data_IF_739107526163
#
_entry.id   IF_739107526163
#
_cell.length_a   1.000
_cell.length_b   1.000
_cell.length_c   1.000
_cell.angle_alpha   90.00
_cell.angle_beta   90.00
_cell.angle_gamma   90.00
#
_symmetry.space_group_name_H-M   'P 1'
#
loop_
_entity.id
_entity.type
_entity.pdbx_description
1 polymer ?
#
# COMPACT_ATOMS: atom_id res chain seq x y z
N UNK A 1 -6.58 -10.46 12.14
CA UNK A 1 -7.05 -9.63 13.17
C UNK A 1 -7.53 -10.43 14.38
N UNK A 2 -8.70 -10.60 14.43
CA UNK A 2 -9.39 -11.44 15.74
C UNK A 2 -8.65 -12.71 16.03
N UNK A 3 -8.32 -14.01 15.16
CA UNK A 3 -7.05 -14.74 15.48
C UNK A 3 -5.98 -14.71 16.40
N UNK A 4 -5.48 -13.26 15.63
CA UNK A 4 -4.04 -13.08 16.94
C UNK A 4 -4.47 -12.52 17.70
N UNK A 5 -5.47 -12.19 18.17
CA UNK A 5 -5.94 -11.74 19.32
C UNK A 5 -6.58 -12.56 20.15
N UNK A 6 -6.97 -14.04 19.77
CA UNK A 6 -7.44 -14.73 21.10
C UNK A 6 -5.83 -15.44 21.46
N UNK A 7 -4.62 -15.29 20.66
CA UNK A 7 -3.78 -15.67 21.11
C UNK A 7 -2.89 -14.57 22.03
N UNK A 8 -3.56 -13.86 22.10
CA UNK A 8 -2.76 -12.08 22.83
C UNK A 8 -2.71 -12.48 23.92
N UNK A 9 -1.92 -12.04 25.23
CA UNK A 9 -2.15 -12.06 26.26
C UNK A 9 -2.64 -10.83 26.96
N UNK A 10 -2.60 -9.95 26.50
CA UNK A 10 -3.25 -8.36 26.37
C UNK A 10 -4.65 -8.25 25.69
N UNK A 11 -5.73 -8.10 26.16
CA UNK A 11 -6.72 -7.34 25.77
C UNK A 11 -6.76 -6.29 24.68
N UNK A 12 -5.96 -5.17 25.58
CA UNK A 12 -5.99 -4.18 24.71
C UNK A 12 -4.89 -2.94 24.18
N UNK A 13 -3.93 -3.93 24.33
CA UNK A 13 -2.06 -4.17 23.73
C UNK A 13 -2.01 -5.22 22.95
N UNK A 14 -1.43 -4.16 21.71
CA UNK A 14 -0.85 -4.96 20.73
C UNK A 14 0.25 -5.96 20.74
N UNK A 15 0.30 -7.11 20.44
CA UNK A 15 1.03 -8.14 20.32
C UNK A 15 2.07 -8.24 19.16
N UNK A 16 3.11 -8.68 20.10
CA UNK A 16 4.32 -8.39 18.76
C UNK A 16 4.10 -9.35 17.28
N UNK A 17 3.34 -10.17 17.23
CA UNK A 17 2.32 -11.11 15.87
C UNK A 17 1.78 -10.26 15.29
N UNK A 18 0.42 -9.33 16.15
CA UNK A 18 0.06 -8.38 15.28
C UNK A 18 0.73 -7.23 14.79
N UNK A 19 1.72 -6.33 15.29
CA UNK A 19 2.45 -5.76 14.89
C UNK A 19 3.04 -5.73 13.67
N UNK A 20 3.67 -7.60 13.57
CA UNK A 20 4.77 -7.59 12.41
C UNK A 20 3.31 -8.15 10.93
N UNK A 21 2.65 -8.57 11.61
CA UNK A 21 1.44 -8.48 10.30
C UNK A 21 0.85 -7.21 9.98
N UNK A 22 0.75 -6.54 10.79
CA UNK A 22 -0.18 -5.43 10.42
C UNK A 22 1.32 -4.50 9.61
N UNK A 23 2.23 -3.85 10.36
CA UNK A 23 3.72 -3.41 9.31
C UNK A 23 3.70 -4.09 8.11
N UNK A 24 3.26 -5.69 7.89
CA UNK A 24 4.22 -5.75 6.37
C UNK A 24 2.73 -5.59 5.62
N UNK A 25 1.42 -5.69 6.04
CA UNK A 25 0.12 -5.27 5.83
C UNK A 25 0.45 -3.80 4.83
N UNK A 26 0.74 -2.60 6.01
CA UNK A 26 0.57 -1.03 5.59
C UNK A 26 1.59 -1.14 4.57
N UNK A 27 3.10 -2.11 4.61
CA UNK A 27 4.21 -1.78 3.35
C UNK A 27 3.60 -2.46 2.27
N UNK A 28 2.18 -3.39 2.38
CA UNK A 28 1.92 -4.20 1.26
C UNK A 28 2.68 -4.36 -0.15
N UNK A 29 2.62 -5.56 -0.42
CA UNK A 29 3.71 -6.27 -2.10
C UNK A 29 2.56 -5.97 -2.57
N UNK A 30 2.48 -4.93 -3.60
CA UNK A 30 1.43 -4.64 -4.48
C UNK A 30 2.29 -5.71 -6.16
N UNK A 31 1.96 -6.62 -6.27
CA UNK A 31 2.62 -7.42 -6.89
C UNK A 31 1.70 -7.01 -8.48
N UNK A 32 1.10 -6.62 -9.13
CA UNK A 32 0.41 -6.23 -10.22
C UNK A 32 -0.44 -4.97 -9.41
N UNK A 33 -0.31 -3.40 -10.04
CA UNK A 33 -0.93 -2.92 -10.20
C UNK A 33 -2.17 -2.28 -10.89
N UNK A 34 -2.96 -3.09 -11.12
CA UNK A 34 -3.31 -2.79 -12.24
C UNK A 34 -4.63 -1.69 -11.99
N UNK A 35 -4.99 -1.42 -10.92
CA UNK A 35 -6.02 -0.10 -11.25
C UNK A 35 -4.91 1.28 -11.23
N UNK A 36 -3.46 1.27 -11.24
CA UNK A 36 -2.64 2.39 -11.70
C UNK A 36 -2.39 2.44 -13.02
N UNK A 37 -2.63 1.01 -13.77
CA UNK A 37 -2.56 1.33 -15.05
C UNK A 37 -3.68 0.91 -15.54
N UNK A 38 -4.71 1.05 -15.30
CA UNK A 38 -6.62 1.41 -15.45
C UNK A 38 -6.34 3.66 -15.44
N UNK A 39 -5.78 4.10 -14.05
CA UNK A 39 -5.65 5.53 -14.17
C UNK A 39 -5.02 5.83 -15.01
N UNK A 40 -3.49 5.52 -15.74
CA UNK A 40 -2.98 6.20 -16.36
C UNK A 40 -3.60 5.81 -18.04
N UNK A 41 -4.07 4.48 -18.31
CA UNK A 41 -5.03 4.39 -19.42
C UNK A 41 -6.09 5.76 -19.63
N UNK A 42 -7.27 5.68 -18.73
CA UNK A 42 -8.05 6.47 -18.72
C UNK A 42 -7.79 8.44 -19.02
N UNK A 43 -6.24 8.07 -18.36
CA UNK A 43 -5.97 9.68 -18.46
C UNK A 43 -5.07 10.16 -20.02
N UNK A 44 -5.17 8.95 -21.09
CA UNK A 44 -4.87 8.79 -22.11
C UNK A 44 -3.16 8.35 -22.02
N UNK A 45 -2.53 7.49 -21.58
CA UNK A 45 -1.25 7.47 -21.13
C UNK A 45 -1.13 6.55 -22.56
N UNK A 46 0.13 6.53 -23.14
CA UNK A 46 0.71 5.95 -24.38
C UNK A 46 1.27 4.31 -23.90
N UNK A 47 1.49 4.45 -22.78
CA UNK A 47 2.43 3.01 -21.57
C UNK A 47 1.42 3.41 -20.87
N UNK A 48 0.38 2.43 -20.51
CA UNK A 48 0.49 2.49 -18.57
C UNK A 48 0.90 1.81 -17.97
N UNK A 49 1.55 0.78 -18.39
CA UNK A 49 2.26 0.20 -17.50
C UNK A 49 3.81 0.36 -17.23
N UNK A 50 3.94 1.23 -18.16
CA UNK A 50 5.62 2.30 -17.67
C UNK A 50 6.13 2.00 -16.53
N UNK A 51 5.01 2.39 -15.20
CA UNK A 51 5.06 2.63 -13.98
C UNK A 51 5.26 1.18 -13.04
N UNK A 52 5.26 0.12 -13.91
CA UNK A 52 5.42 -1.39 -12.96
C UNK A 52 6.79 -1.37 -12.63
N UNK A 53 7.60 -1.81 -12.81
CA UNK A 53 9.10 -1.72 -12.68
C UNK A 53 9.55 -0.69 -11.31
N UNK A 54 9.14 0.50 -11.56
CA UNK A 54 9.37 1.43 -10.42
C UNK A 54 8.43 1.22 -8.98
N UNK A 55 6.86 0.57 -9.24
CA UNK A 55 6.60 0.31 -8.24
C UNK A 55 6.74 -0.70 -7.16
N UNK A 56 6.93 -1.62 -8.59
CA UNK A 56 7.61 -2.75 -7.90
C UNK A 56 8.73 -2.98 -6.90
N UNK A 57 9.31 -2.10 -7.52
CA UNK A 57 10.80 -1.48 -6.86
C UNK A 57 11.00 -0.36 -5.60
N UNK A 58 9.70 0.17 -5.30
CA UNK A 58 9.40 1.00 -4.16
C UNK A 58 8.68 0.14 -2.85
N UNK A 59 7.64 -0.53 -3.59
CA UNK A 59 7.07 -1.35 -2.46
C UNK A 59 7.52 -2.62 -1.76
N UNK A 60 8.84 -2.82 -2.87
CA UNK A 60 10.04 -3.94 -2.30
C UNK A 60 10.86 -3.15 -1.37
N UNK A 61 11.20 -2.37 -1.41
CA UNK A 61 11.94 -1.58 -0.49
C UNK A 61 10.80 -0.94 0.73
N UNK A 62 9.62 -0.54 0.44
CA UNK A 62 8.84 -0.52 1.51
C UNK A 62 8.51 -1.65 2.70
N UNK A 63 8.35 -2.76 1.59
CA UNK A 63 8.20 -4.19 2.41
C UNK A 63 9.17 -4.36 3.26
N UNK A 64 11.04 -4.39 2.88
CA UNK A 64 11.99 -4.89 3.15
C UNK A 64 12.15 -3.78 4.87
N UNK A 65 12.27 -2.28 4.08
CA UNK A 65 12.31 -1.43 5.81
C UNK A 65 11.37 -1.75 6.84
N UNK A 66 9.76 -2.42 6.73
CA UNK A 66 9.01 -2.33 7.21
C UNK A 66 9.33 -3.51 8.39
N UNK A 67 9.89 -4.74 7.53
CA UNK A 67 10.04 -5.72 8.10
C UNK A 67 11.36 -5.99 8.83
N UNK A 68 12.38 -5.44 8.50
CA UNK A 68 13.38 -5.01 9.28
C UNK A 68 13.43 -4.01 10.03
N UNK A 69 12.67 -2.86 10.36
CA UNK A 69 12.46 -2.39 11.58
C UNK A 69 11.60 -3.27 12.78
N UNK A 70 10.40 -3.71 12.23
CA UNK A 70 9.98 -4.42 13.18
C UNK A 70 11.14 -5.59 13.90
N UNK A 71 12.29 -6.08 13.43
CA UNK A 71 12.82 -7.11 13.32
C UNK A 71 14.09 -6.81 14.50
N UNK A 72 14.36 -5.12 14.12
CA UNK A 72 14.81 -4.34 15.11
C UNK A 72 14.09 -4.56 16.60
N UNK A 73 12.84 -3.60 16.82
CA UNK A 73 12.71 -3.15 17.81
C UNK A 73 11.94 -4.29 18.27
N UNK A 74 11.08 -5.52 17.87
CA UNK A 74 11.58 -6.90 18.43
C UNK A 74 12.20 -7.99 18.52
N UNK A 75 13.59 -7.22 18.24
CA UNK A 75 14.59 -8.47 18.47
C UNK A 75 14.53 -9.72 17.68
N UNK A 76 13.88 -9.73 16.36
CA UNK A 76 13.60 -11.16 15.60
C UNK A 76 14.61 -11.34 15.22
N UNK A 77 15.16 -12.80 15.49
CA UNK A 77 16.71 -13.47 14.62
C UNK A 77 16.47 -13.72 13.47
N UNK A 78 16.25 -13.01 12.55
CA UNK A 78 16.10 -12.88 11.05
C UNK A 78 17.35 -13.88 10.62
N UNK A 79 18.41 -14.34 11.13
CA UNK A 79 19.29 -15.05 10.79
C UNK A 79 19.02 -16.82 10.86
N UNK A 80 17.83 -16.85 12.21
CA UNK A 80 17.51 -17.98 12.16
C UNK A 80 17.12 -19.14 10.64
N UNK A 81 17.96 -20.19 11.21
CA UNK A 81 17.87 -21.60 9.75
C UNK A 81 16.50 -21.39 9.51
N UNK A 82 15.29 -21.84 10.83
CA UNK A 82 14.14 -21.73 10.03
C UNK A 82 13.48 -20.47 9.54
N UNK A 83 13.74 -19.52 9.82
CA UNK A 83 13.49 -17.86 9.79
C UNK A 83 13.54 -17.65 7.82
N UNK A 84 15.34 -18.04 7.71
CA UNK A 84 15.98 -18.13 6.33
C UNK A 84 15.23 -19.13 5.63
N UNK A 85 14.82 -20.07 6.09
CA UNK A 85 14.58 -20.96 4.94
C UNK A 85 13.11 -20.92 4.55
N UNK A 86 12.19 -19.45 4.87
CA UNK A 86 11.21 -19.22 4.25
C UNK A 86 11.26 -18.22 3.58
N UNK A 87 12.09 -17.34 4.29
CA UNK A 87 12.61 -15.68 3.53
C UNK A 87 13.42 -16.25 2.36
N UNK A 88 14.52 -16.64 2.47
CA UNK A 88 15.47 -16.88 1.37
C UNK A 88 14.21 -17.39 -0.14
N UNK A 89 13.76 -18.83 -0.19
CA UNK A 89 13.32 -19.02 -1.17
C UNK A 89 11.54 -18.15 -1.41
N UNK A 90 10.91 -17.46 -0.49
CA UNK A 90 9.86 -16.33 -1.02
C UNK A 90 11.12 -15.15 -1.68
N UNK A 91 11.88 -14.99 -1.44
CA UNK A 91 12.56 -13.70 -2.41
C UNK A 91 12.89 -14.32 -3.11
N UNK A 92 13.46 -15.54 -3.64
CA UNK A 92 14.14 -15.89 -4.53
C UNK A 92 12.96 -16.00 -5.74
N UNK A 93 11.46 -16.76 -5.19
CA UNK A 93 10.86 -16.98 -6.02
C UNK A 93 9.91 -15.52 -6.56
N UNK A 94 9.65 -14.30 -5.41
CA UNK A 94 9.42 -13.49 -6.11
C UNK A 94 10.57 -12.65 -6.79
N UNK A 95 11.39 -12.73 -7.01
CA UNK A 95 12.76 -12.16 -7.20
C UNK A 95 12.84 -12.78 -8.73
N UNK A 96 12.69 -13.91 -8.84
CA UNK A 96 12.57 -14.71 -9.91
C UNK A 96 11.14 -13.95 -10.73
N UNK A 97 9.93 -14.17 -10.33
CA UNK A 97 8.69 -13.41 -11.10
C UNK A 97 9.20 -12.44 -11.58
N UNK A 98 9.35 -11.10 -10.90
CA UNK A 98 9.98 -9.92 -11.08
C UNK A 98 10.75 -9.69 -12.87
N UNK A 99 12.11 -10.96 -12.54
CA UNK A 99 12.46 -10.95 -13.74
C UNK A 99 12.00 -11.26 -15.09
N UNK A 100 10.92 -12.28 -14.51
CA UNK A 100 9.92 -12.94 -15.93
C UNK A 100 9.17 -12.00 -16.37
N UNK A 101 8.62 -10.67 -15.35
CA UNK A 101 7.55 -10.01 -15.77
C UNK A 101 8.43 -8.76 -16.54
N UNK A 102 9.61 -8.82 -16.14
CA UNK A 102 10.39 -7.29 -16.75
C UNK A 102 10.62 -7.80 -18.11
N UNK A 103 10.50 -9.27 -18.42
CA UNK A 103 10.84 -9.56 -20.20
C UNK A 103 9.56 -9.36 -21.10
N UNK A 104 8.61 -8.98 -20.09
CA UNK A 104 7.28 -9.14 -21.11
C UNK A 104 7.02 -7.89 -21.72
N UNK A 105 6.46 -7.50 -22.90
CA UNK A 105 6.03 -6.76 -23.46
C UNK A 105 4.90 -5.81 -22.83
N UNK A 106 4.73 -4.08 -22.55
CA UNK A 106 3.34 -3.97 -21.69
C UNK A 106 2.80 -4.26 -22.01
N UNK A 107 2.00 -5.05 -23.52
CA UNK A 107 1.06 -5.19 -23.97
C UNK A 107 0.63 -6.50 -23.37
N UNK A 108 1.46 -7.20 -23.10
CA UNK A 108 1.50 -8.76 -22.63
C UNK A 108 1.38 -8.44 -21.60
N UNK A 109 2.22 -7.54 -20.64
CA UNK A 109 2.01 -7.29 -18.95
C UNK A 109 0.26 -7.38 -18.19
N UNK A 110 0.35 -6.14 -19.05
CA UNK A 110 -1.64 -5.67 -19.22
C UNK A 110 -2.54 -6.64 -19.31
N UNK A 111 -2.31 -7.71 -20.63
CA UNK A 111 -3.22 -8.54 -20.51
C UNK A 111 -2.56 -9.72 -19.51
N UNK A 112 -2.28 -9.90 -19.58
CA UNK A 112 -0.99 -11.01 -18.26
C UNK A 112 -2.04 -10.54 -16.37
N UNK A 113 -1.84 -9.36 -16.69
CA UNK A 113 -1.88 -9.04 -15.52
C UNK A 113 -3.76 -8.76 -15.41
N UNK A 114 -4.37 -8.48 -16.26
CA UNK A 114 -6.07 -8.93 -15.63
C UNK A 114 -6.07 -9.78 -16.20
N UNK A 115 -6.02 -11.09 -17.21
CA UNK A 115 -6.34 -12.47 -16.96
C UNK A 115 -6.21 -12.94 -15.76
N UNK A 116 -5.10 -13.05 -14.70
CA UNK A 116 -4.37 -13.63 -13.64
C UNK A 116 -5.20 -12.49 -12.75
N UNK A 117 -5.64 -11.62 -12.66
CA UNK A 117 -6.58 -10.90 -11.79
C UNK A 117 -7.84 -11.14 -11.70
N UNK A 118 -8.45 -11.19 -12.68
CA UNK A 118 -9.65 -11.83 -13.06
C UNK A 118 -9.82 -13.49 -12.67
N UNK A 119 -8.83 -14.04 -13.22
CA UNK A 119 -9.01 -15.79 -12.66
C UNK A 119 -9.13 -15.85 -11.23
N UNK A 120 -7.85 -15.17 -10.73
CA UNK A 120 -7.71 -15.07 -9.66
C UNK A 120 -9.06 -14.85 -8.28
N UNK A 121 -9.68 -13.59 -8.89
CA UNK A 121 -10.61 -13.70 -7.95
C UNK A 121 -11.76 -14.56 -7.96
N UNK A 122 -11.87 -15.00 -9.43
CA UNK A 122 -13.30 -15.82 -9.84
C UNK A 122 -12.90 -17.24 -8.82
N UNK A 123 -11.45 -17.55 -9.61
CA UNK A 123 -11.13 -18.53 -8.83
C UNK A 123 -11.29 -19.13 -6.77
N UNK A 124 -10.83 -17.93 -6.64
CA UNK A 124 -11.25 -18.06 -5.19
C UNK A 124 -12.50 -17.75 -5.03
N UNK A 125 -13.43 -17.22 -5.54
CA UNK A 125 -14.88 -17.07 -5.39
C UNK A 125 -15.75 -18.37 -5.52
N UNK A 126 -15.53 -19.06 -6.38
CA UNK A 126 -15.29 -20.66 -6.61
C UNK A 126 -14.99 -21.35 -5.77
N UNK A 127 -13.81 -21.08 -5.12
CA UNK A 127 -12.78 -22.21 -4.20
C UNK A 127 -13.75 -21.60 -2.74
N UNK A 128 -14.38 -21.27 -2.50
CA UNK A 128 -15.07 -20.82 -1.61
C UNK A 128 -16.70 -21.44 -1.58
N UNK A 129 -17.04 -21.32 -2.90
CA UNK A 129 -18.31 -22.03 -2.50
C UNK A 129 -18.41 -23.49 -2.70
N UNK A 130 -17.37 -23.75 -3.58
CA UNK A 130 -17.08 -25.37 -3.84
C UNK A 130 -16.67 -25.97 -2.63
N UNK A 131 -15.72 -25.40 -1.67
CA UNK A 131 -15.40 -25.68 0.07
C UNK A 131 -16.30 -25.69 0.59
N UNK A 132 -17.33 -24.61 0.66
CA UNK A 132 -18.57 -24.31 0.90
C UNK A 132 -19.17 -25.54 1.07
N UNK A 133 -19.86 -25.95 -0.31
CA UNK A 133 -20.58 -27.15 -0.88
C UNK A 133 -20.08 -28.48 -0.41
N UNK A 134 -18.56 -28.70 -0.17
CA UNK A 134 -18.24 -30.24 0.08
C UNK A 134 -18.27 -30.40 1.68
N UNK A 135 -18.01 -29.05 2.12
CA UNK A 135 -18.25 -29.07 3.80
C UNK A 135 -19.71 -28.77 4.36
N UNK A 136 -20.53 -29.22 3.21
CA UNK A 136 -21.62 -28.83 3.72
C UNK A 136 -22.09 -27.59 4.32
N UNK A 137 -21.64 -26.18 4.32
CA UNK A 137 -22.18 -25.47 4.94
C UNK A 137 -22.95 -24.65 3.94
N UNK A 138 -24.00 -23.84 4.75
CA UNK A 138 -24.94 -23.32 4.21
C UNK A 138 -24.32 -21.80 3.61
N UNK A 139 -24.06 -21.52 2.91
CA UNK A 139 -22.70 -20.64 2.25
C UNK A 139 -23.26 -19.49 2.19
N UNK A 140 -24.71 -19.24 1.90
CA UNK A 140 -25.53 -18.01 1.59
C UNK A 140 -25.50 -17.54 3.19
N UNK A 141 -26.16 -18.40 4.26
CA UNK A 141 -26.76 -17.82 5.11
C UNK A 141 -25.02 -17.24 5.97
N UNK A 142 -23.88 -17.94 5.90
CA UNK A 142 -22.48 -17.90 6.43
C UNK A 142 -22.21 -15.79 5.75
N UNK A 143 -22.61 -16.27 4.10
CA UNK A 143 -22.23 -14.99 3.66
C UNK A 143 -23.13 -13.81 4.05
N UNK A 144 -24.44 -13.86 4.79
CA UNK A 144 -25.16 -12.55 4.97
C UNK A 144 -24.82 -12.49 6.52
N UNK A 145 -24.46 -13.28 7.52
CA UNK A 145 -24.13 -13.23 8.97
C UNK A 145 -22.71 -12.45 8.40
N UNK A 146 -21.57 -12.74 7.97
CA UNK A 146 -20.39 -12.16 7.92
C UNK A 146 -20.73 -10.61 6.91
N UNK A 147 -21.26 -10.53 6.19
CA UNK A 147 -21.67 -9.23 5.88
C UNK A 147 -22.43 -7.92 7.03
N UNK A 148 -23.09 -8.79 7.80
CA UNK A 148 -24.04 -8.27 9.14
C UNK A 148 -21.99 -7.52 10.00
N UNK A 149 -21.28 -8.59 10.11
CA UNK A 149 -20.58 -8.21 11.05
C UNK A 149 -19.42 -7.36 10.49
N UNK A 150 -19.24 -7.55 9.10
CA UNK A 150 -18.61 -6.30 8.38
C UNK A 150 -19.51 -4.72 8.26
N UNK A 151 -20.45 -5.01 8.68
CA UNK A 151 -21.27 -3.49 8.76
C UNK A 151 -20.86 -2.81 9.91
N UNK A 152 -21.21 -3.38 11.09
CA UNK A 152 -21.25 -3.44 12.52
C UNK A 152 -19.24 -2.96 12.81
N UNK A 153 -18.57 -3.34 11.78
CA UNK A 153 -17.33 -3.16 11.98
C UNK A 153 -17.05 -1.84 11.40
N UNK A 154 -17.77 -1.55 10.32
CA UNK A 154 -17.71 0.03 9.67
C UNK A 154 -18.10 1.09 10.29
N UNK A 155 -19.60 0.97 11.10
CA UNK A 155 -19.81 1.83 11.83
C UNK A 155 -18.66 1.84 12.98
N UNK A 156 -18.37 1.02 13.25
CA UNK A 156 -16.97 1.97 14.43
C UNK A 156 -16.09 2.68 13.83
N UNK A 157 -15.83 2.06 12.87
CA UNK A 157 -14.71 3.22 11.95
C UNK A 157 -14.91 4.54 11.44
N UNK A 158 -16.60 4.20 11.03
CA UNK A 158 -17.13 5.73 10.17
C UNK A 158 -16.37 7.04 11.25
N UNK A 159 -16.29 7.06 12.41
CA UNK A 159 -15.97 8.36 12.93
C UNK A 159 -14.59 8.93 12.73
N UNK A 160 -13.79 7.45 12.71
CA UNK A 160 -12.06 8.15 12.40
C UNK A 160 -11.97 8.43 11.27
N UNK A 161 -12.83 8.09 9.75
CA UNK A 161 -12.64 8.42 8.70
C UNK A 161 -12.68 9.35 8.34
N UNK A 162 -14.38 10.10 8.91
CA UNK A 162 -14.96 11.17 8.70
C UNK A 162 -13.65 12.61 9.38
N UNK A 163 -13.50 11.51 10.73
CA UNK A 163 -12.66 13.21 11.77
C UNK A 163 -11.26 13.38 10.37
N UNK A 164 -10.81 12.15 9.93
CA UNK A 164 -9.33 12.39 9.20
C UNK A 164 -9.79 13.08 8.41
N UNK A 165 -10.57 12.47 7.26
CA UNK A 165 -10.73 13.02 5.51
C UNK A 165 -11.02 14.62 6.15
N UNK A 166 -11.76 15.32 7.05
CA UNK A 166 -12.58 16.46 7.29
C UNK A 166 -10.92 17.43 7.28
N UNK A 167 -10.30 16.64 7.95
CA UNK A 167 -8.56 17.14 8.47
C UNK A 167 -7.82 17.60 7.57
N UNK A 168 -7.93 16.32 6.35
CA UNK A 168 -7.01 16.21 4.95
C UNK A 168 -7.41 17.49 3.84
N UNK A 169 -9.64 17.49 4.18
CA UNK A 169 -10.31 19.02 3.65
C UNK A 169 -9.36 20.15 3.94
N UNK A 170 -9.65 19.76 5.23
CA UNK A 170 -9.33 21.49 5.76
C UNK A 170 -7.86 21.60 4.81
N UNK A 171 -6.43 20.93 5.42
CA UNK A 171 -5.20 21.24 5.63
C UNK A 171 -5.39 22.05 3.78
N UNK A 172 -5.93 21.04 3.11
CA UNK A 172 -6.04 21.34 1.04
C UNK A 172 -6.65 22.54 0.88
N UNK A 173 -7.66 22.45 1.49
CA UNK A 173 -8.62 24.14 1.04
C UNK A 173 -7.98 25.34 1.96
N UNK A 174 -7.04 24.97 2.80
CA UNK A 174 -6.57 26.29 3.73
C UNK A 174 -5.25 26.77 2.76
N UNK A 175 -4.68 26.29 1.71
CA UNK A 175 -3.31 26.54 1.07
C UNK A 175 -2.12 25.91 2.29
N UNK A 176 -2.08 25.51 2.92
CA UNK A 176 -1.09 24.96 4.57
C UNK A 176 -0.38 23.67 3.43
N UNK A 177 -0.97 23.28 2.20
CA UNK A 177 -0.17 21.82 1.85
C UNK A 177 0.84 22.28 0.71
N UNK A 178 0.10 23.85 0.05
CA UNK A 178 1.30 24.09 -0.87
C UNK A 178 2.24 25.48 0.22
N UNK A 179 1.88 25.67 0.57
CA UNK A 179 2.93 26.46 1.51
C UNK A 179 4.10 25.68 2.27
N UNK A 180 3.37 24.46 2.53
CA UNK A 180 4.53 23.42 3.01
C UNK A 180 5.33 22.80 1.60
N UNK A 181 4.96 22.67 0.28
CA UNK A 181 5.57 22.07 -0.80
C UNK A 181 6.36 23.40 -1.41
N UNK A 182 6.00 24.36 -1.57
CA UNK A 182 7.15 25.76 -1.87
C UNK A 182 8.25 25.55 -0.77
N UNK A 183 8.00 25.15 0.54
CA UNK A 183 8.99 25.12 1.29
C UNK A 183 9.88 24.14 1.27
N UNK A 184 9.34 23.16 0.69
CA UNK A 184 10.89 21.64 0.16
C UNK A 184 11.26 21.73 -1.35
N UNK A 185 10.39 22.69 -2.32
CA UNK A 185 11.16 23.16 -3.43
C UNK A 185 12.01 24.20 -3.34
N UNK A 186 11.99 25.29 -2.27
CA UNK A 186 13.03 25.76 -1.70
C UNK A 186 14.12 25.29 -0.77
N UNK A 187 14.00 24.21 -0.74
CA UNK A 187 15.16 23.67 0.54
C UNK A 187 15.91 23.00 -0.44
N UNK A 188 15.21 21.82 -1.71
CA UNK A 188 15.65 21.02 -2.47
C UNK A 188 16.77 22.10 -3.71
N UNK A 189 15.72 23.20 -4.31
CA UNK A 189 16.65 23.93 -4.90
C UNK A 189 18.01 24.59 -3.93
N UNK A 190 17.80 24.56 -3.17
CA UNK A 190 19.00 25.55 -1.98
C UNK A 190 20.06 24.54 -2.10
N UNK A 191 19.46 23.34 -2.15
CA UNK A 191 20.67 22.01 -2.14
C UNK A 191 20.97 21.25 -3.32
N UNK A 192 20.57 22.24 -4.62
CA UNK A 192 21.27 22.20 -5.86
C UNK A 192 20.62 20.81 -6.47
N UNK A 193 19.25 20.48 -5.94
CA UNK A 193 18.60 19.09 -6.44
C UNK A 193 17.14 19.70 -7.58
N UNK A 194 17.02 18.36 -8.09
CA UNK A 194 16.03 18.92 -8.69
C UNK A 194 14.60 18.39 -8.05
N UNK A 195 13.86 19.85 -8.93
CA UNK A 195 12.09 19.63 -7.47
C UNK A 195 10.99 19.24 -7.98
N UNK A 196 11.53 18.56 -9.38
CA UNK A 196 10.08 17.95 -10.13
C UNK A 196 9.32 16.71 -9.52
N UNK A 197 9.76 16.26 -8.52
CA UNK A 197 9.20 15.55 -7.48
C UNK A 197 8.35 16.05 -6.78
N UNK A 198 8.28 17.22 -6.39
CA UNK A 198 7.58 18.14 -5.50
C UNK A 198 6.27 17.91 -5.55
N UNK A 199 6.05 18.13 -6.94
CA UNK A 199 4.46 18.19 -7.07
C UNK A 199 3.61 17.05 -7.48
N UNK A 200 4.55 15.40 -6.82
CA UNK A 200 3.89 14.53 -6.52
C UNK A 200 3.76 14.08 -5.00
N UNK A 201 4.55 15.19 -4.08
CA UNK A 201 4.33 14.72 -2.83
C UNK A 201 3.13 15.28 -1.64
N UNK A 202 1.65 15.87 -2.84
CA UNK A 202 0.44 15.81 -2.36
C UNK A 202 0.14 13.84 -1.81
N UNK A 203 0.15 13.42 -3.35
CA UNK A 203 0.25 11.96 -3.01
C UNK A 203 0.43 11.55 -1.95
N UNK A 204 1.64 11.45 -1.80
CA UNK A 204 2.69 10.52 -0.50
C UNK A 204 2.26 11.34 1.00
N UNK A 205 2.18 12.31 0.84
CA UNK A 205 1.35 13.48 2.35
C UNK A 205 0.24 12.38 2.74
N UNK A 206 -1.07 12.39 1.92
CA UNK A 206 -2.44 11.92 1.80
C UNK A 206 -2.70 10.49 1.49
N UNK A 207 -1.18 9.76 1.50
CA UNK A 207 -1.40 8.17 1.52
C UNK A 207 -1.41 7.33 2.67
N UNK A 208 -0.54 7.83 3.58
CA UNK A 208 -0.68 6.87 4.69
C UNK A 208 -2.36 7.55 5.35
N UNK A 209 -3.19 7.67 5.62
CA UNK A 209 -4.79 8.76 5.18
C UNK A 209 -5.59 7.95 4.55
N UNK A 210 -5.01 8.27 3.76
CA UNK A 210 -6.35 7.21 2.67
C UNK A 210 -6.07 7.17 1.21
N UNK A 211 -6.43 6.10 0.66
CA UNK A 211 -5.72 5.71 -0.42
C UNK A 211 -6.88 6.79 -1.63
N UNK A 212 -8.16 6.76 -1.15
CA UNK A 212 -9.04 7.71 -1.95
C UNK A 212 -8.54 8.52 -1.95
N UNK A 213 -8.31 9.57 -1.11
CA UNK A 213 -7.95 10.95 -1.65
C UNK A 213 -6.66 11.20 -2.02
N UNK A 214 -5.66 10.10 -1.97
CA UNK A 214 -4.47 10.07 -2.73
C UNK A 214 -4.04 9.70 -3.94
N UNK A 215 -5.46 8.69 -4.07
CA UNK A 215 -5.91 8.37 -5.71
C UNK A 215 -6.01 9.72 -6.08
N UNK A 216 -6.76 10.68 -5.59
CA UNK A 216 -7.81 12.20 -6.23
C UNK A 216 -6.65 12.92 -6.68
N UNK A 217 -5.54 12.79 -5.65
CA UNK A 217 -3.96 13.78 -6.29
C UNK A 217 -3.43 13.52 -7.36
N UNK A 218 -2.97 11.90 -7.44
CA UNK A 218 -2.92 11.56 -8.32
C UNK A 218 -3.60 11.76 -9.81
N UNK A 219 -4.49 11.52 -9.70
CA UNK A 219 -5.41 12.27 -11.19
C UNK A 219 -5.59 13.87 -11.50
N UNK A 220 -5.40 13.93 -10.29
CA UNK A 220 -5.51 16.17 -10.42
C UNK A 220 -3.77 16.44 -10.79
N UNK A 221 -2.91 15.49 -10.41
CA UNK A 221 -1.29 15.66 -11.32
C UNK A 221 -1.42 15.16 -12.31
N UNK A 222 -2.09 13.95 -12.78
CA UNK A 222 -2.05 13.59 -14.12
C UNK A 222 -3.15 14.88 -15.23
N UNK A 223 -4.17 15.27 -14.76
CA UNK A 223 -5.23 16.23 -15.38
C UNK A 223 -3.94 17.35 -15.33
N UNK A 224 -3.52 17.95 -14.62
CA UNK A 224 -2.54 19.45 -14.86
C UNK A 224 -1.52 19.34 -15.21
N UNK A 225 -0.26 18.26 -15.14
CA UNK A 225 0.87 18.16 -15.13
C UNK A 225 0.93 17.02 -16.96
N UNK A 226 0.25 16.31 -17.18
CA UNK A 226 0.12 15.68 -17.99
C UNK A 226 0.40 14.22 -17.40
N UNK A 227 -0.25 12.87 -17.98
CA UNK A 227 0.02 11.41 -17.64
C UNK A 227 1.20 10.73 -17.37
N UNK A 228 1.89 11.33 -18.25
CA UNK A 228 3.29 11.03 -18.90
C UNK A 228 4.53 11.60 -18.04
N UNK A 229 3.96 13.14 -17.21
CA UNK A 229 4.87 14.17 -16.74
C UNK A 229 5.84 13.65 -15.66
N UNK A 230 6.75 13.67 -15.41
CA UNK A 230 7.90 13.50 -14.06
C UNK A 230 6.74 13.27 -12.81
N UNK A 231 6.53 14.38 -12.32
CA UNK A 231 5.78 14.15 -11.40
C UNK A 231 4.31 13.48 -11.39
N UNK A 232 3.39 13.09 -12.47
CA UNK A 232 2.71 12.12 -12.63
C UNK A 232 3.38 10.27 -12.45
N UNK A 233 4.49 10.71 -13.12
CA UNK A 233 5.12 9.06 -12.82
C UNK A 233 5.52 8.58 -11.47
N UNK A 234 6.16 9.62 -10.59
CA UNK A 234 6.47 9.81 -9.28
C UNK A 234 4.89 9.27 -8.64
N UNK A 235 4.15 10.01 -8.72
CA UNK A 235 2.67 10.05 -8.14
C UNK A 235 2.04 9.06 -8.23
N UNK A 236 2.16 8.28 -9.48
CA UNK A 236 1.65 6.78 -9.86
C UNK A 236 2.54 5.73 -9.16
N UNK A 237 3.64 6.25 -8.77
CA UNK A 237 4.70 4.77 -8.31
C UNK A 237 4.19 4.92 -7.10
N UNK A 238 4.48 5.76 -5.61
CA UNK A 238 3.74 6.32 -4.68
C UNK A 238 2.39 5.66 -4.42
N UNK A 239 1.55 5.81 -5.44
CA UNK A 239 0.07 5.31 -5.15
C UNK A 239 -0.02 3.66 -5.17
N UNK A 240 0.93 3.30 -6.07
CA UNK A 240 1.15 2.10 -6.20
C UNK A 240 2.20 1.20 -5.47
N UNK A 241 2.47 1.71 -4.42
CA UNK A 241 3.77 1.02 -3.56
C UNK A 241 3.45 0.76 -2.22
N UNK A 242 2.73 1.37 -1.69
CA UNK A 242 2.12 1.03 -0.32
C UNK A 242 1.01 0.97 0.21
N UNK A 243 0.09 0.88 1.06
CA UNK A 243 -1.27 0.61 1.81
C UNK A 243 -1.03 2.17 2.16
N UNK A 244 -2.58 2.23 3.48
CA UNK A 244 -2.93 3.60 4.36
C UNK A 244 -2.44 3.37 5.30
N UNK A 245 -1.49 3.39 6.08
CA UNK A 245 -0.74 3.33 7.18
C UNK A 245 -2.05 3.72 8.42
N UNK A 246 -2.55 4.95 8.48
CA UNK A 246 -3.78 4.59 9.75
C UNK A 246 -4.94 4.22 9.31
N UNK A 247 -5.45 4.29 7.98
CA UNK A 247 -6.41 3.40 7.84
C UNK A 247 -6.60 2.28 7.98
N UNK A 248 -5.01 1.58 7.40
CA UNK A 248 -4.96 -0.02 8.22
C UNK A 248 -5.02 -0.46 9.71
N UNK A 249 -4.45 0.42 10.53
CA UNK A 249 -4.04 0.47 11.26
C UNK A 249 -5.36 0.55 12.58
N UNK A 250 -6.34 1.58 12.28
CA UNK A 250 -7.54 1.42 12.36
C UNK A 250 -8.25 0.63 12.03
N UNK A 251 -8.79 0.10 11.09
CA UNK A 251 -9.28 -0.69 10.38
C UNK A 251 -8.85 -2.22 11.71
N UNK A 252 -7.48 -2.82 11.54
CA UNK A 252 -7.07 -3.81 12.27
C UNK A 252 -7.25 -3.79 14.03
N UNK A 253 -6.53 -2.46 14.12
CA UNK A 253 -5.96 -3.06 15.48
C UNK A 253 -8.15 -2.17 16.64
N UNK A 254 -8.80 -1.57 15.24
CA UNK A 254 -10.00 -1.28 15.86
C UNK A 254 -11.45 -2.30 15.61
N UNK A 255 -11.01 -3.40 14.96
CA UNK A 255 -12.12 -4.72 15.15
C UNK A 255 -11.81 -5.57 16.09
N UNK A 256 -10.38 -5.13 17.11
CA UNK A 256 -10.09 -6.07 17.95
C UNK A 256 -10.01 -5.19 19.17
N UNK A 257 -10.53 -4.19 19.18
CA UNK A 257 -10.43 -3.34 20.81
C UNK A 257 -9.00 -3.27 21.58
N UNK A 258 -7.65 -2.96 20.39
CA UNK A 258 -6.52 -2.39 20.78
C UNK A 258 -6.68 -1.03 21.07
N UNK A 259 -5.95 -0.92 21.88
CA UNK A 259 -5.99 0.48 22.30
C UNK A 259 -4.27 0.95 22.27
N UNK A 260 -3.65 0.14 22.42
CA UNK A 260 -1.98 0.32 22.78
C UNK A 260 -0.92 -0.35 21.36
N UNK A 261 -1.33 0.64 20.62
CA UNK A 261 -0.52 -0.08 19.60
C UNK A 261 0.65 -0.30 19.44
N UNK A 262 1.89 0.54 20.40
CA UNK A 262 3.05 0.05 20.56
C UNK A 262 3.55 0.78 19.41
N UNK A 263 4.84 0.18 18.84
CA UNK A 263 6.05 1.04 17.86
C UNK A 263 5.49 0.87 16.47
N UNK A 264 3.93 -0.09 16.17
CA UNK A 264 3.66 -0.17 14.92
C UNK A 264 3.83 1.17 14.43
N UNK A 265 3.08 1.82 14.54
CA UNK A 265 2.87 3.42 13.99
C UNK A 265 4.26 3.83 12.95
N UNK A 266 5.16 3.57 14.35
CA UNK A 266 6.63 3.95 14.00
C UNK A 266 7.24 3.27 12.94
N UNK A 267 7.26 2.02 13.19
CA UNK A 267 7.74 0.88 11.87
C UNK A 267 6.63 1.55 10.35
N UNK A 268 5.40 1.21 10.63
CA UNK A 268 4.35 1.23 9.49
C UNK A 268 5.09 3.06 8.83
N UNK A 269 5.00 4.07 9.67
CA UNK A 269 5.76 5.31 9.00
C UNK A 269 6.97 4.96 8.29
N UNK A 270 7.46 4.66 8.97
CA UNK A 270 9.36 4.62 8.70
C UNK A 270 9.46 3.55 7.30
N UNK A 271 8.40 2.49 6.82
CA UNK A 271 8.27 1.46 5.67
C UNK A 271 7.84 2.33 5.09
N UNK A 272 5.93 3.35 4.83
CA UNK A 272 5.83 4.46 4.07
C UNK A 272 7.17 5.34 3.85
N UNK A 273 7.70 5.84 4.50
CA UNK A 273 9.24 6.80 4.10
C UNK A 273 9.85 6.34 3.11
N UNK A 274 10.26 5.08 3.52
CA UNK A 274 11.33 4.66 2.50
C UNK A 274 10.47 4.03 1.17
N UNK A 275 9.17 3.84 1.23
CA UNK A 275 8.71 3.58 -0.22
C UNK A 275 8.49 4.67 -1.03
N UNK A 276 8.15 6.05 -0.44
CA UNK A 276 8.15 7.15 -0.99
C UNK A 276 9.21 7.48 -1.23
N UNK A 277 10.38 7.40 -0.76
CA UNK A 277 11.80 8.00 -1.11
C UNK A 277 11.97 6.77 -2.14
N UNK A 278 11.91 5.44 -1.90
CA UNK A 278 12.29 4.30 -3.31
C UNK A 278 11.62 5.16 -4.47
N UNK A 279 10.34 5.28 -4.06
CA UNK A 279 9.41 5.76 -5.52
C UNK A 279 10.19 7.22 -6.37
N UNK A 280 10.57 8.24 -5.41
CA UNK A 280 11.00 8.94 -6.12
C UNK A 280 12.52 8.70 -6.62
N UNK A 281 13.33 7.70 -6.32
CA UNK A 281 14.95 8.00 -6.24
C UNK A 281 14.60 7.11 -7.34
N UNK A 282 14.30 5.85 -7.89
CA UNK A 282 13.31 5.16 -8.77
C UNK A 282 12.68 5.42 -9.80
N UNK A 283 12.07 6.82 -9.89
CA UNK A 283 11.35 7.73 -11.09
C UNK A 283 12.71 8.47 -11.56
N UNK A 284 13.65 8.88 -10.87
CA UNK A 284 14.61 9.80 -11.34
C UNK A 284 15.63 8.78 -12.20
N UNK A 285 15.81 7.51 -11.80
CA UNK A 285 16.30 6.35 -12.37
C UNK A 285 15.72 5.96 -13.71
N UNK A 286 14.84 5.89 -13.47
CA UNK A 286 14.07 5.69 -14.93
C UNK A 286 13.68 6.73 -16.02
N UNK A 287 13.24 7.81 -15.86
CA UNK A 287 12.36 9.04 -16.06
C UNK A 287 12.95 10.10 -15.86
N UNK A 288 14.51 10.19 -15.22
CA UNK A 288 15.31 11.55 -14.92
C UNK A 288 15.67 12.21 -16.43
#
# INVERSE_FOLDING_TARGET
MRALQELNPSATTASNAQILFLVLNASSLTLLPVTIFMYRAQQGAADPTLVFLPILLATSASTLVGLLSVAVMQRLRLWDPVVLAYLVPGALALGAFMALLATLSATALASLSSILGNLTLFGLIMLFLVVGALRKVKVYEAFVEGAKEGFDVAKSLLPYLVAMLCAIGVLRASGALDFGLDGIRHLVEWAGWDTRFVDALPTALVKPFSGSAARAMLIETMQTQGVDSFPALVAATIQGSTETTFYVLAVYFGAVGIQRVRHAVGCALLAEFAGVVAAIAVCYWFFG
#
